data_IF_885709432268
#
_entry.id   IF_885709432268
#
_cell.length_a   1.000
_cell.length_b   1.000
_cell.length_c   1.000
_cell.angle_alpha   90.00
_cell.angle_beta   90.00
_cell.angle_gamma   90.00
#
_symmetry.space_group_name_H-M   'P 1'
#
loop_
_entity.id
_entity.type
_entity.pdbx_description
1 polymer ?
#
# COMPACT_ATOMS: atom_id res chain seq x y z
N UNK A 1 -12.41 9.37 -2.93
CA UNK A 1 -12.51 8.28 -3.54
C UNK A 1 -11.13 7.29 -3.34
N UNK A 2 -12.04 5.90 -2.77
CA UNK A 2 -11.09 5.04 -2.61
C UNK A 2 -10.55 4.08 -3.26
N UNK A 3 -9.49 3.76 -3.25
CA UNK A 3 -8.58 3.04 -3.88
C UNK A 3 -8.00 1.52 -3.43
N UNK A 4 -8.10 0.49 -3.99
CA UNK A 4 -7.59 -0.70 -3.08
C UNK A 4 -6.48 -1.39 -4.24
N UNK A 5 -4.95 -1.86 -3.96
CA UNK A 5 -3.96 -1.97 -4.13
C UNK A 5 -3.53 -3.31 -3.74
N UNK A 6 -3.95 -4.39 -5.13
CA UNK A 6 -3.62 -5.75 -4.85
C UNK A 6 -1.66 -6.36 -4.98
N UNK A 7 -1.31 -6.30 -4.03
CA UNK A 7 -0.29 -6.60 -3.84
C UNK A 7 0.86 -5.47 -3.49
N UNK A 8 1.67 -5.61 -2.67
CA UNK A 8 2.74 -4.46 -1.73
C UNK A 8 4.18 -5.03 -2.06
N UNK A 9 4.28 -5.13 -3.33
CA UNK A 9 5.54 -5.10 -3.73
C UNK A 9 5.83 -3.88 -4.61
N UNK A 10 7.35 -3.87 -5.15
CA UNK A 10 7.57 -2.09 -5.54
C UNK A 10 6.59 -1.17 -6.25
N UNK A 11 6.31 -2.06 -7.14
CA UNK A 11 5.28 -1.44 -8.11
C UNK A 11 4.04 -1.08 -7.51
N UNK A 12 3.17 -2.14 -6.87
CA UNK A 12 2.18 -1.65 -5.79
C UNK A 12 2.04 -1.06 -4.83
N UNK A 13 3.60 -0.71 -3.65
CA UNK A 13 3.84 0.56 -3.43
C UNK A 13 4.03 1.73 -3.55
N UNK A 14 4.46 1.77 -4.73
CA UNK A 14 4.91 2.83 -5.79
C UNK A 14 3.41 3.64 -5.90
N UNK A 15 2.73 2.65 -6.67
CA UNK A 15 1.44 3.41 -6.80
C UNK A 15 0.22 3.40 -5.94
N UNK A 16 0.26 3.30 -4.59
CA UNK A 16 -0.11 3.34 -3.57
C UNK A 16 0.08 4.81 -3.15
N UNK A 17 1.34 5.33 -3.26
CA UNK A 17 1.70 6.74 -2.59
C UNK A 17 1.66 7.49 -3.99
N UNK A 18 1.62 7.16 -5.02
CA UNK A 18 1.11 8.01 -5.96
C UNK A 18 -0.33 8.08 -6.14
N UNK A 19 -1.02 7.12 -6.06
CA UNK A 19 -2.59 7.39 -5.52
C UNK A 19 -2.52 8.42 -4.35
N UNK A 20 -2.37 8.07 -3.46
CA UNK A 20 -2.21 9.19 -2.45
C UNK A 20 -2.62 10.37 -2.19
N UNK A 21 -1.17 10.57 -2.94
CA UNK A 21 -0.40 11.93 -3.28
C UNK A 21 -1.88 12.74 -4.29
N UNK A 22 -2.38 11.90 -4.69
CA UNK A 22 -3.06 12.72 -5.75
C UNK A 22 -5.03 12.88 -4.79
N UNK A 23 -4.58 12.57 -3.71
CA UNK A 23 -5.78 12.56 -3.24
C UNK A 23 -7.16 11.30 -2.55
N UNK A 24 -6.30 10.11 -2.99
CA UNK A 24 -7.37 9.08 -3.19
C UNK A 24 -6.88 8.39 -1.83
N UNK A 25 -8.02 7.42 -1.00
CA UNK A 25 -8.09 6.82 0.11
C UNK A 25 -7.71 5.77 -0.17
N UNK A 26 -6.63 4.92 0.09
CA UNK A 26 -5.73 4.16 -0.22
C UNK A 26 -5.34 3.01 1.15
N UNK A 27 -5.81 1.57 0.17
CA UNK A 27 -5.66 0.49 1.21
C UNK A 27 -5.00 -0.22 0.55
N UNK A 28 -3.85 -0.86 1.28
CA UNK A 28 -3.09 -1.81 0.08
C UNK A 28 -3.15 -3.18 1.22
N UNK A 29 -3.66 -4.44 0.18
CA UNK A 29 -3.86 -5.37 0.47
C UNK A 29 -2.86 -6.59 -0.02
N UNK A 30 -2.49 -7.71 0.30
CA UNK A 30 -1.31 -8.33 -0.33
C UNK A 30 -1.74 -10.23 0.54
N UNK A 31 -1.84 -11.21 -0.51
CA UNK A 31 -1.92 -12.39 -0.69
C UNK A 31 -0.91 -12.71 0.16
N UNK A 32 0.29 -12.63 0.39
CA UNK A 32 1.54 -13.26 1.23
C UNK A 32 1.97 -12.13 2.52
N UNK A 33 3.45 -12.18 2.07
CA UNK A 33 4.18 -11.51 3.62
C UNK A 33 4.82 -10.31 2.68
N UNK A 34 3.97 -9.09 3.34
CA UNK A 34 4.42 -7.75 3.01
C UNK A 34 6.52 -7.63 3.20
N UNK A 35 7.15 -7.44 2.76
CA UNK A 35 8.45 -6.73 3.11
C UNK A 35 8.79 -5.87 4.26
N UNK A 36 9.45 -6.04 5.27
CA UNK A 36 9.21 -4.60 6.25
C UNK A 36 9.70 -3.47 5.29
N UNK A 37 10.87 -3.34 4.72
CA UNK A 37 10.88 -1.78 4.42
C UNK A 37 9.86 -1.31 3.33
N UNK A 38 8.83 -2.16 2.83
CA UNK A 38 7.82 -1.88 2.35
C UNK A 38 6.35 -1.31 2.91
N UNK A 39 6.33 -2.14 4.29
CA UNK A 39 5.79 -1.98 5.74
C UNK A 39 5.73 -0.58 6.29
N UNK A 40 7.17 -0.12 6.20
CA UNK A 40 7.64 1.45 6.62
C UNK A 40 7.53 2.47 5.62
N UNK A 41 7.39 1.82 4.75
CA UNK A 41 7.00 3.16 3.66
C UNK A 41 5.46 3.50 3.55
N UNK A 42 4.63 2.23 3.59
CA UNK A 42 3.32 2.72 3.98
C UNK A 42 2.96 3.32 5.44
N UNK A 43 3.79 3.28 6.40
CA UNK A 43 3.18 3.51 7.33
C UNK A 43 3.91 4.82 7.38
N UNK A 44 4.29 5.52 6.75
CA UNK A 44 4.75 6.43 6.87
C UNK A 44 4.55 7.48 5.88
N UNK A 45 3.91 7.23 4.44
CA UNK A 45 2.93 8.04 4.28
C UNK A 45 1.27 7.65 4.81
N UNK A 46 0.85 6.89 5.88
CA UNK A 46 -0.07 6.57 6.89
C UNK A 46 -1.28 5.96 6.05
N UNK A 47 -0.70 5.00 5.07
CA UNK A 47 -2.00 4.14 4.15
C UNK A 47 -1.61 2.75 5.05
N UNK A 48 -3.11 2.26 5.19
CA UNK A 48 -3.52 1.07 5.70
C UNK A 48 -3.20 0.01 4.86
N UNK A 49 -2.85 -1.25 5.42
CA UNK A 49 -2.42 -2.61 4.53
C UNK A 49 -2.82 -3.48 5.44
N UNK A 50 -2.90 -4.75 4.84
CA UNK A 50 -3.11 -5.73 5.21
C UNK A 50 -2.50 -6.95 4.23
N UNK A 51 -2.11 -7.99 5.27
CA UNK A 51 -0.82 -9.19 4.65
C UNK A 51 -1.76 -10.58 5.46
N UNK A 52 -1.15 -11.51 4.34
CA UNK A 52 -1.26 -12.67 4.64
C UNK A 52 -3.37 -13.11 4.03
N UNK A 53 -3.51 -12.50 3.23
CA UNK A 53 -5.24 -12.77 3.40
C UNK A 53 -5.40 -13.00 1.86
#
# INVERSE_FOLDING_TARGET
MKLVVLGAAESGVGAAILAQQKGYEVFVSDMGSIKPHYKEMLNQHHIAWEEGH
#
